data_IF_349089950390
#
_entry.id   IF_349089950390
#
_cell.length_a   1.000
_cell.length_b   1.000
_cell.length_c   1.000
_cell.angle_alpha   90.00
_cell.angle_beta   90.00
_cell.angle_gamma   90.00
#
_symmetry.space_group_name_H-M   'P 1'
#
loop_
_entity.id
_entity.type
_entity.pdbx_description
1 polymer ?
#
# COMPACT_ATOMS: atom_id res chain seq x y z
N UNK A 1 -8.88 -10.09 9.72
CA UNK A 1 -8.36 -9.01 10.30
C UNK A 1 -7.03 -9.77 10.53
N UNK A 2 -6.00 -9.05 9.54
CA UNK A 2 -4.73 -9.99 9.90
C UNK A 2 -3.73 -9.00 10.49
N UNK A 3 -2.86 -8.86 11.38
CA UNK A 3 -1.46 -7.66 11.16
C UNK A 3 -0.47 -9.04 10.94
N UNK A 4 0.18 -8.62 10.04
CA UNK A 4 1.38 -9.49 9.39
C UNK A 4 2.41 -8.49 8.49
N UNK A 5 3.54 -9.07 8.51
CA UNK A 5 4.58 -8.42 7.26
C UNK A 5 3.52 -9.01 5.80
N UNK A 6 3.85 -7.86 5.21
CA UNK A 6 3.56 -7.41 3.62
C UNK A 6 4.77 -7.64 3.17
N UNK A 7 5.24 -8.71 2.01
CA UNK A 7 5.94 -8.37 0.98
C UNK A 7 6.27 -7.74 0.54
N UNK A 8 7.37 -7.18 -0.63
CA UNK A 8 6.75 -6.08 -1.75
C UNK A 8 6.24 -6.87 -2.46
N UNK A 9 6.60 -7.73 -3.08
CA UNK A 9 5.83 -8.62 -4.23
C UNK A 9 4.25 -9.09 -3.92
N UNK A 10 3.96 -9.04 -3.19
CA UNK A 10 2.42 -9.35 -2.61
C UNK A 10 1.59 -8.21 -2.96
N UNK A 11 2.15 -6.78 -2.20
CA UNK A 11 1.88 -5.52 -2.43
C UNK A 11 1.95 -5.26 -4.28
N UNK A 12 2.62 -5.51 -4.55
CA UNK A 12 2.52 -5.36 -6.21
C UNK A 12 1.52 -5.91 -7.10
N UNK A 13 0.95 -7.18 -6.51
CA UNK A 13 0.24 -8.24 -7.38
C UNK A 13 -0.90 -7.53 -6.22
N UNK A 14 -1.66 -6.74 -5.48
CA UNK A 14 -2.77 -6.33 -4.91
C UNK A 14 -3.78 -5.71 -5.62
N UNK A 15 -4.84 -5.38 -5.53
CA UNK A 15 -5.95 -5.14 -6.23
C UNK A 15 -6.45 -3.60 -5.96
N UNK A 16 -6.03 -3.26 -4.71
CA UNK A 16 -5.99 -1.86 -3.88
C UNK A 16 -4.94 -1.78 -2.91
N UNK A 17 -4.61 -0.49 -2.65
CA UNK A 17 -3.98 -0.41 -1.39
C UNK A 17 -4.07 1.22 -1.38
N UNK A 18 -3.94 1.63 0.17
CA UNK A 18 -4.23 2.78 0.38
C UNK A 18 -3.35 2.85 1.92
N UNK A 19 -3.37 4.25 2.30
CA UNK A 19 -2.48 4.82 3.39
C UNK A 19 -4.12 5.54 4.43
N UNK A 20 -4.08 5.13 6.23
CA UNK A 20 -4.71 5.62 6.71
C UNK A 20 -4.20 6.83 7.45
N UNK A 21 -5.19 7.98 8.05
CA UNK A 21 -4.04 8.68 8.67
C UNK A 21 -5.42 10.06 9.20
N UNK A 22 -5.07 10.62 10.21
CA UNK A 22 -6.28 11.55 10.82
C UNK A 22 -6.48 13.03 9.52
N UNK A 23 -5.14 13.48 9.24
CA UNK A 23 -5.68 14.31 8.46
C UNK A 23 -6.25 13.77 6.46
N UNK A 24 -6.75 12.45 6.76
CA UNK A 24 -7.22 11.99 5.32
C UNK A 24 -8.25 10.95 5.50
N UNK A 25 -8.46 10.12 6.98
CA UNK A 25 -8.83 9.12 6.95
C UNK A 25 -8.68 7.80 5.88
N UNK A 26 -8.87 7.70 4.83
CA UNK A 26 -8.02 6.64 3.63
C UNK A 26 -7.51 7.89 2.27
N UNK A 27 -6.43 7.09 2.36
CA UNK A 27 -5.90 8.38 0.38
C UNK A 27 -5.45 7.05 0.07
N UNK A 28 -6.30 6.37 -1.36
CA UNK A 28 -5.46 5.66 -2.37
C UNK A 28 -3.94 5.92 -3.11
N UNK A 29 -3.48 4.94 -2.82
CA UNK A 29 -2.15 5.27 -3.84
C UNK A 29 -1.54 4.95 -4.82
N UNK A 30 -1.32 5.88 -5.53
CA UNK A 30 -1.70 6.05 -6.97
C UNK A 30 -0.25 5.52 -7.58
N UNK A 31 0.81 5.75 -6.93
CA UNK A 31 1.90 4.94 -7.61
C UNK A 31 3.04 4.48 -6.53
N UNK A 32 3.54 3.20 -6.71
CA UNK A 32 4.61 3.15 -5.85
C UNK A 32 5.96 3.20 -6.77
N UNK A 33 7.42 3.78 -6.50
CA UNK A 33 8.30 3.76 -6.62
C UNK A 33 9.48 2.23 -6.05
N UNK A 34 9.97 1.15 -6.77
CA UNK A 34 10.33 0.39 -6.11
C UNK A 34 11.92 0.13 -7.53
N UNK A 35 12.95 -0.27 -6.42
CA UNK A 35 14.16 -0.01 -7.34
C UNK A 35 14.11 0.79 -8.80
N UNK A 36 14.12 1.97 -8.26
CA UNK A 36 14.43 3.00 -9.74
C UNK A 36 13.05 2.90 -10.62
N UNK A 37 11.76 2.22 -10.67
CA UNK A 37 10.79 1.92 -11.19
C UNK A 37 9.55 2.34 -10.69
#
# INVERSE_FOLDING_TARGET
VEERHVSVDELLDADEVFCTGTAVVVSPVGSITYKGK
#
